data_IF_257980222431
#
_entry.id   IF_257980222431
#
_cell.length_a   1.000
_cell.length_b   1.000
_cell.length_c   1.000
_cell.angle_alpha   90.00
_cell.angle_beta   90.00
_cell.angle_gamma   90.00
#
_symmetry.space_group_name_H-M   'P 1'
#
loop_
_entity.id
_entity.type
_entity.pdbx_description
1 polymer ?
#
# COMPACT_ATOMS: atom_id res chain seq x y z
N UNK A 1 13.74 2.38 -9.73
CA UNK A 1 14.00 1.80 -10.97
C UNK A 1 15.60 1.28 -10.86
N UNK A 2 15.34 -0.03 -11.21
CA UNK A 2 16.41 -1.48 -10.85
C UNK A 2 17.76 -1.26 -12.06
N UNK A 3 17.83 -0.03 -12.91
CA UNK A 3 18.72 0.12 -13.87
C UNK A 3 18.83 2.02 -14.39
N UNK A 4 18.80 2.37 -14.07
CA UNK A 4 19.02 3.96 -14.99
C UNK A 4 20.87 3.95 -15.72
N UNK A 5 20.94 3.44 -16.80
CA UNK A 5 22.07 3.38 -17.87
C UNK A 5 22.83 4.18 -17.82
N UNK A 6 22.20 5.90 -17.31
CA UNK A 6 22.82 7.08 -17.11
C UNK A 6 23.54 7.30 -15.67
N UNK A 7 23.21 5.93 -15.23
CA UNK A 7 23.94 6.35 -14.11
C UNK A 7 24.88 5.18 -12.84
N UNK A 8 26.38 5.39 -12.82
CA UNK A 8 27.29 4.58 -12.61
C UNK A 8 27.72 4.13 -11.30
N UNK A 9 27.07 4.76 -10.27
CA UNK A 9 27.36 4.73 -8.83
C UNK A 9 26.27 4.09 -7.62
N UNK A 10 25.56 2.98 -8.48
CA UNK A 10 25.15 2.05 -7.35
C UNK A 10 25.62 0.62 -7.57
N UNK A 11 25.08 -0.06 -6.40
CA UNK A 11 25.70 -1.48 -6.03
C UNK A 11 24.48 -2.50 -6.12
N UNK A 12 24.49 -2.89 -7.50
CA UNK A 12 23.30 -3.95 -7.83
C UNK A 12 23.75 -5.27 -6.99
N UNK A 13 22.60 -5.30 -6.57
CA UNK A 13 22.02 -6.74 -6.18
C UNK A 13 22.20 -7.55 -7.16
N UNK A 14 22.83 -8.82 -7.49
CA UNK A 14 23.09 -9.50 -8.33
C UNK A 14 21.76 -10.76 -8.58
N UNK A 15 20.83 -10.28 -8.63
CA UNK A 15 19.20 -11.52 -9.10
C UNK A 15 19.21 -10.40 -10.54
N UNK A 16 19.41 -11.74 -11.21
CA UNK A 16 18.67 -11.47 -12.67
C UNK A 16 17.63 -11.55 -12.77
N UNK A 17 16.83 -10.66 -13.59
CA UNK A 17 15.30 -11.08 -14.31
C UNK A 17 15.36 -10.17 -15.23
N UNK A 18 14.44 -10.92 -16.08
CA UNK A 18 14.15 -10.73 -17.59
C UNK A 18 13.21 -9.69 -17.42
N UNK A 19 12.83 -8.60 -18.28
CA UNK A 19 12.18 -8.27 -18.39
C UNK A 19 10.93 -8.97 -19.38
N UNK A 20 9.70 -8.06 -19.19
CA UNK A 20 8.93 -8.84 -20.89
C UNK A 20 9.22 -9.06 -22.05
N UNK A 21 10.39 -8.40 -22.64
CA UNK A 21 10.90 -8.62 -23.66
C UNK A 21 12.17 -9.27 -23.70
N UNK A 22 12.67 -10.11 -22.53
CA UNK A 22 13.64 -11.19 -22.21
C UNK A 22 14.96 -10.57 -22.49
N UNK A 23 14.67 -9.22 -22.22
CA UNK A 23 16.17 -8.29 -22.01
C UNK A 23 16.49 -8.36 -20.10
N UNK A 24 17.50 -8.99 -20.03
CA UNK A 24 18.13 -8.96 -18.62
C UNK A 24 18.71 -7.81 -18.24
N UNK A 25 17.74 -7.28 -17.24
CA UNK A 25 17.95 -6.35 -15.78
C UNK A 25 18.34 -6.22 -15.03
N UNK A 26 19.14 -5.88 -14.11
CA UNK A 26 19.22 -5.27 -12.67
C UNK A 26 18.48 -5.47 -12.01
N UNK A 27 17.83 -6.21 -11.32
CA UNK A 27 16.32 -6.27 -10.73
C UNK A 27 16.06 -4.89 -9.78
N UNK A 28 17.67 -4.82 -8.44
CA UNK A 28 17.39 -4.32 -7.67
C UNK A 28 18.77 -3.30 -7.13
N UNK A 29 19.07 -2.96 -6.21
CA UNK A 29 20.66 -2.15 -5.98
C UNK A 29 20.73 -2.31 -4.17
N UNK A 30 21.46 -2.17 -3.78
CA UNK A 30 21.33 -1.68 -2.15
C UNK A 30 21.35 -0.55 -2.00
N UNK A 31 20.24 -0.38 -1.08
CA UNK A 31 19.51 0.68 -0.96
C UNK A 31 20.73 1.83 0.01
N UNK A 32 20.85 3.09 -0.55
CA UNK A 32 21.80 4.30 -0.17
C UNK A 32 22.80 4.12 -1.11
N UNK A 33 23.05 3.25 -2.10
CA UNK A 33 23.97 3.31 -2.78
C UNK A 33 23.96 4.02 -4.30
N UNK A 34 22.69 4.15 -4.84
CA UNK A 34 22.65 5.16 -5.86
C UNK A 34 23.34 6.48 -6.08
N UNK A 35 22.75 7.37 -6.93
CA UNK A 35 22.92 8.74 -6.67
C UNK A 35 22.22 9.86 -5.79
N UNK A 36 22.64 10.67 -5.57
CA UNK A 36 22.09 11.81 -4.03
C UNK A 36 20.47 12.43 -4.76
N UNK A 37 20.12 11.83 -5.95
CA UNK A 37 18.57 11.97 -6.32
C UNK A 37 17.85 10.99 -5.93
N UNK A 38 18.20 9.99 -5.89
CA UNK A 38 17.53 8.64 -5.20
C UNK A 38 17.29 8.67 -3.97
N UNK A 39 17.43 9.59 -2.82
CA UNK A 39 17.54 10.25 -1.37
C UNK A 39 16.40 11.18 -1.28
N UNK A 40 15.32 10.74 -0.60
CA UNK A 40 14.32 11.85 -0.75
C UNK A 40 14.13 13.54 -0.51
N UNK A 41 15.14 13.67 -0.24
CA UNK A 41 15.87 15.18 0.20
C UNK A 41 17.38 15.43 -0.72
N UNK A 42 17.91 14.50 -1.21
CA UNK A 42 18.93 14.46 -2.31
C UNK A 42 20.19 15.00 -1.07
N UNK A 43 19.95 14.14 -0.15
CA UNK A 43 21.17 14.27 0.82
C UNK A 43 22.02 12.93 1.38
N UNK A 44 23.07 12.71 1.25
CA UNK A 44 23.48 11.14 2.05
C UNK A 44 23.04 10.95 3.41
N UNK A 45 21.89 11.56 4.07
CA UNK A 45 21.00 11.37 4.99
C UNK A 45 20.00 11.22 5.30
N UNK A 46 19.76 11.39 3.72
CA UNK A 46 18.27 11.16 3.62
C UNK A 46 17.41 9.41 3.40
N UNK A 47 16.06 9.36 3.28
CA UNK A 47 15.81 8.33 2.99
C UNK A 47 15.88 8.10 1.68
N UNK A 48 16.55 6.36 1.36
CA UNK A 48 16.51 6.11 -0.24
C UNK A 48 16.01 5.44 -0.39
N UNK A 49 15.54 5.45 -1.65
CA UNK A 49 14.63 4.82 -2.28
C UNK A 49 13.27 4.34 -2.06
N UNK A 50 12.26 5.37 -1.45
CA UNK A 50 10.75 5.79 -1.29
C UNK A 50 10.07 5.25 -2.56
N UNK A 51 10.89 5.55 -3.77
CA UNK A 51 10.09 4.73 -4.87
C UNK A 51 11.46 3.58 -5.64
N UNK A 52 10.54 2.79 -5.73
CA UNK A 52 11.01 1.55 -6.87
C UNK A 52 11.86 0.71 -5.86
N UNK A 53 12.64 0.16 -6.31
CA UNK A 53 14.07 -1.00 -5.93
C UNK A 53 12.77 -2.35 -5.57
N UNK A 54 12.46 -2.36 -4.47
CA UNK A 54 11.81 -3.08 -3.94
C UNK A 54 10.51 -2.94 -3.39
N UNK A 55 9.59 -3.27 -3.28
CA UNK A 55 8.03 -3.35 -2.72
C UNK A 55 8.27 -3.80 -1.09
N UNK A 56 7.52 -2.77 -0.13
CA UNK A 56 7.93 -2.83 0.84
C UNK A 56 7.02 -2.72 1.85
N UNK A 57 6.70 -4.14 2.76
CA UNK A 57 6.32 -4.08 3.94
C UNK A 57 5.72 -3.30 4.86
N UNK A 58 4.29 -2.98 5.37
CA UNK A 58 3.59 -1.85 5.43
C UNK A 58 3.02 -2.48 6.54
N UNK A 59 3.61 -2.35 8.11
CA UNK A 59 2.82 -3.02 9.67
C UNK A 59 2.08 -1.96 9.84
N UNK A 60 0.84 -2.61 10.58
CA UNK A 60 -0.23 -2.05 11.35
C UNK A 60 -1.32 -1.63 10.07
N UNK A 61 -1.25 -2.46 9.07
CA UNK A 61 -2.27 -2.21 8.22
C UNK A 61 -2.83 -3.64 7.77
N UNK A 62 -3.93 -3.67 7.34
CA UNK A 62 -4.47 -5.05 6.62
C UNK A 62 -5.64 -5.32 5.61
N UNK A 63 -6.00 -5.64 4.87
CA UNK A 63 -7.84 -6.14 4.62
C UNK A 63 -7.86 -7.33 4.99
N UNK A 64 -9.17 -7.25 5.48
CA UNK A 64 -9.96 -9.04 5.47
C UNK A 64 -10.88 -8.45 4.51
N UNK A 65 -10.97 -9.48 3.33
CA UNK A 65 -12.33 -9.68 2.55
C UNK A 65 -12.56 -8.14 1.66
N UNK A 66 -11.57 -7.08 1.74
CA UNK A 66 -12.03 -6.11 1.20
C UNK A 66 -11.85 -5.17 2.47
N UNK A 67 -12.10 -5.10 3.62
CA UNK A 67 -12.11 -4.23 5.09
C UNK A 67 -11.02 -4.04 5.28
N UNK A 68 -10.99 -2.64 5.21
CA UNK A 68 -9.73 -2.20 6.29
C UNK A 68 -9.77 -2.09 6.98
N UNK A 69 -8.37 -2.51 7.85
CA UNK A 69 -8.41 -2.49 9.23
C UNK A 69 -6.73 -2.36 9.75
N UNK A 70 -6.57 -1.45 11.10
CA UNK A 70 -5.18 -0.84 11.58
C UNK A 70 -5.55 -1.20 12.60
N UNK A 71 -4.05 -1.20 13.02
CA UNK A 71 -3.55 -0.75 14.48
C UNK A 71 -3.79 0.40 15.03
N UNK A 72 -4.19 0.77 16.21
CA UNK A 72 -4.15 1.68 16.35
C UNK A 72 -2.91 2.55 17.28
N UNK A 73 -3.31 4.34 17.26
CA UNK A 73 -2.18 5.14 18.18
C UNK A 73 -0.53 4.42 17.89
N UNK A 74 -0.59 4.32 16.73
CA UNK A 74 0.93 3.14 16.24
C UNK A 74 1.79 2.29 17.06
N UNK A 75 0.50 1.64 17.54
CA UNK A 75 0.87 0.50 17.72
C UNK A 75 1.63 -1.08 16.82
N UNK A 76 1.92 -0.64 15.30
CA UNK A 76 2.80 -1.11 15.12
C UNK A 76 4.00 -1.58 15.27
N UNK A 77 4.41 -0.07 15.94
CA UNK A 77 5.82 0.72 16.33
C UNK A 77 6.04 -0.34 17.49
N UNK A 78 5.62 -0.45 18.06
CA UNK A 78 5.31 -1.18 19.62
C UNK A 78 5.40 -2.83 19.66
N UNK A 79 6.71 -3.04 19.91
CA UNK A 79 6.74 -5.28 20.11
C UNK A 79 5.57 -5.66 21.02
N UNK A 80 5.44 -4.90 21.80
CA UNK A 80 3.76 -5.00 23.03
C UNK A 80 2.64 -5.73 22.20
N UNK A 81 2.29 -5.11 20.97
CA UNK A 81 1.02 -5.13 20.22
C UNK A 81 1.24 -6.11 18.99
N UNK A 82 0.20 -6.99 19.06
CA UNK A 82 0.54 -8.42 17.87
C UNK A 82 0.35 -7.49 16.68
N UNK A 83 0.57 -7.36 15.35
CA UNK A 83 0.39 -7.75 14.23
C UNK A 83 -0.03 -9.19 13.76
N UNK A 84 -0.37 -10.04 14.77
CA UNK A 84 -0.60 -11.25 14.22
C UNK A 84 -2.10 -11.61 13.50
N UNK A 85 -2.54 -12.41 12.59
CA UNK A 85 -3.62 -12.62 12.13
C UNK A 85 -4.55 -12.63 13.03
N UNK A 86 -4.70 -13.16 13.83
CA UNK A 86 -5.36 -13.72 15.09
C UNK A 86 -5.48 -12.12 16.45
N UNK A 87 -4.85 -11.39 15.96
CA UNK A 87 -4.55 -10.39 17.21
C UNK A 87 -6.39 -9.49 17.06
N UNK A 88 -6.60 -9.75 18.38
CA UNK A 88 -7.94 -8.54 18.83
C UNK A 88 -7.38 -7.34 18.77
N UNK A 89 -6.56 -6.44 18.24
CA UNK A 89 -5.83 -5.52 18.63
C UNK A 89 -6.51 -4.62 16.92
N UNK A 90 -6.30 -5.70 16.15
CA UNK A 90 -7.44 -4.66 14.51
C UNK A 90 -8.34 -4.46 15.16
N UNK A 91 -8.70 -2.95 14.02
CA UNK A 91 -10.06 -1.98 14.63
C UNK A 91 -10.20 -2.25 13.03
N UNK A 92 -11.69 -2.06 12.29
CA UNK A 92 -12.29 -1.79 11.23
C UNK A 92 -12.61 -0.12 11.61
N UNK A 93 -12.27 0.32 10.36
CA UNK A 93 -12.29 1.82 9.95
C UNK A 93 -13.93 2.43 10.27
N UNK A 94 -14.93 2.78 10.68
CA UNK A 94 -16.17 3.16 10.62
C UNK A 94 -16.07 4.20 9.34
N UNK A 95 -16.75 3.47 8.55
CA UNK A 95 -16.93 4.63 7.79
C UNK A 95 -18.41 5.39 8.18
N UNK A 96 -19.03 5.59 9.26
CA UNK A 96 -19.82 6.62 9.18
C UNK A 96 -19.89 7.43 10.55
N UNK A 97 -17.98 7.45 10.84
CA UNK A 97 -17.59 8.08 12.21
C UNK A 97 -17.93 9.46 11.71
N UNK A 98 -18.31 9.99 12.43
CA UNK A 98 -18.45 11.42 12.96
C UNK A 98 -17.27 12.17 13.85
N UNK A 99 -16.17 11.52 14.20
CA UNK A 99 -14.81 12.09 15.20
C UNK A 99 -14.20 11.22 15.43
N UNK A 100 -13.00 11.64 16.42
CA UNK A 100 -12.14 10.57 16.66
C UNK A 100 -12.69 9.23 17.46
N UNK A 101 -13.32 9.63 18.53
CA UNK A 101 -14.37 8.66 19.29
C UNK A 101 -14.90 7.76 18.53
N UNK A 102 -15.46 7.46 17.65
CA UNK A 102 -16.09 6.67 17.18
C UNK A 102 -15.74 6.09 15.35
N UNK A 103 -14.40 6.09 14.79
CA UNK A 103 -13.93 6.25 14.04
C UNK A 103 -13.45 4.68 14.26
N UNK A 104 -12.99 3.87 14.99
CA UNK A 104 -12.70 2.41 15.42
C UNK A 104 -13.83 1.14 15.59
N UNK A 105 -14.22 0.92 15.23
CA UNK A 105 -14.81 -0.57 14.96
C UNK A 105 -14.15 -1.63 15.60
N UNK A 106 -15.13 -2.89 16.54
CA UNK A 106 -14.23 -4.18 16.39
C UNK A 106 -14.77 -5.02 15.35
N UNK A 107 -13.74 -5.42 14.90
CA UNK A 107 -13.74 -6.76 13.35
C UNK A 107 -14.45 -7.32 13.84
N UNK A 108 -15.43 -8.03 12.79
CA UNK A 108 -16.10 -9.53 13.07
C UNK A 108 -15.54 -10.81 12.94
N UNK A 109 -14.06 -10.67 12.34
CA UNK A 109 -13.59 -11.71 11.90
C UNK A 109 -13.81 -11.98 10.17
N UNK A 110 -14.85 -11.61 10.29
CA UNK A 110 -15.24 -12.52 8.13
C UNK A 110 -15.18 -10.95 7.46
N UNK A 111 -14.46 -9.86 7.72
CA UNK A 111 -14.45 -8.45 6.57
C UNK A 111 -15.75 -8.30 6.61
N UNK A 112 -16.47 -8.24 7.12
CA UNK A 112 -18.44 -7.96 6.71
C UNK A 112 -18.31 -7.30 7.86
N UNK A 113 -18.13 -6.22 8.77
CA UNK A 113 -18.41 -5.33 10.10
C UNK A 113 -19.24 -4.35 9.53
N UNK A 114 -20.34 -4.67 10.36
CA UNK A 114 -21.52 -3.20 10.13
C UNK A 114 -20.26 -2.00 10.29
N UNK A 115 -21.32 -0.97 9.07
CA UNK A 115 -20.67 0.23 8.37
C UNK A 115 -19.23 0.48 8.45
N UNK A 116 -18.26 -1.03 8.38
CA UNK A 116 -17.01 -0.48 8.03
C UNK A 116 -16.63 0.01 6.64
N UNK A 117 -15.54 -0.02 6.18
CA UNK A 117 -14.61 0.83 5.07
C UNK A 117 -14.25 -0.17 4.57
N UNK A 118 -15.02 -0.55 3.44
CA UNK A 118 -14.03 -1.91 2.44
C UNK A 118 -13.60 -1.28 0.98
N UNK A 119 -12.53 -1.90 0.37
CA UNK A 119 -12.03 -1.62 -0.77
C UNK A 119 -13.22 -2.60 -2.10
N UNK A 120 -13.80 -1.44 -2.92
CA UNK A 120 -14.37 -1.86 -3.96
C UNK A 120 -13.82 -1.81 -5.36
N UNK A 121 -14.66 -2.35 -6.85
CA UNK A 121 -14.20 -1.77 -7.78
C UNK A 121 -15.19 -1.19 -8.27
N UNK A 122 -15.39 0.24 -9.01
CA UNK A 122 -16.47 0.63 -9.77
C UNK A 122 -16.13 0.96 -11.07
N UNK A 123 -16.51 0.93 -11.74
CA UNK A 123 -16.14 1.38 -13.36
C UNK A 123 -15.14 1.66 -13.58
N UNK A 124 -13.71 0.28 -12.76
CA UNK A 124 -12.32 0.25 -13.32
C UNK A 124 -11.27 0.77 -12.82
N UNK A 125 -11.81 1.71 -11.46
CA UNK A 125 -11.13 1.85 -10.93
C UNK A 125 -11.19 1.11 -9.01
N UNK A 126 -10.43 1.99 -7.99
CA UNK A 126 -11.02 1.32 -6.73
C UNK A 126 -11.52 2.33 -5.73
N UNK A 127 -12.66 2.27 -5.00
CA UNK A 127 -13.56 2.71 -4.33
C UNK A 127 -13.48 2.52 -2.95
N UNK A 128 -13.16 3.21 -1.96
CA UNK A 128 -13.58 2.93 -0.36
C UNK A 128 -14.96 3.57 -0.17
N UNK A 129 -15.98 2.26 0.06
CA UNK A 129 -17.25 2.51 0.41
C UNK A 129 -17.80 1.42 1.87
N UNK A 130 -18.93 1.55 2.02
CA UNK A 130 -19.54 1.07 3.19
C UNK A 130 -20.04 -0.55 2.49
N UNK A 131 -20.30 -1.10 1.38
CA UNK A 131 -20.39 -1.99 0.68
C UNK A 131 -19.57 -2.58 -0.29
N UNK A 132 -19.66 -3.66 -0.93
CA UNK A 132 -19.05 -3.89 -1.89
C UNK A 132 -19.58 -4.70 -3.13
N UNK A 133 -19.90 -4.41 -3.93
CA UNK A 133 -20.42 -4.78 -5.57
C UNK A 133 -20.31 -5.63 -6.06
N UNK A 134 -18.69 -5.39 -6.26
CA UNK A 134 -17.35 -6.30 -7.39
C UNK A 134 -16.40 -6.68 -6.14
N UNK A 135 -16.96 -8.02 -5.86
CA UNK A 135 -15.59 -8.46 -4.56
C UNK A 135 -15.23 -9.47 -5.68
N UNK A 136 -13.72 -9.66 -5.59
CA UNK A 136 -13.19 -10.84 -6.60
C UNK A 136 -11.97 -11.04 -5.78
N UNK A 137 -11.66 -12.72 -5.71
CA UNK A 137 -10.46 -13.12 -5.17
C UNK A 137 -9.60 -13.20 -6.23
N UNK A 138 -9.19 -12.25 -6.60
CA UNK A 138 -8.13 -11.65 -8.30
C UNK A 138 -7.44 -10.29 -7.89
N UNK A 139 -6.28 -10.07 -8.00
CA UNK A 139 -5.36 -9.22 -8.21
C UNK A 139 -5.82 -8.27 -9.81
N UNK A 140 -6.56 -7.05 -9.14
CA UNK A 140 -6.58 -5.75 -10.30
C UNK A 140 -6.26 -4.16 -9.18
N UNK A 141 -6.12 -3.44 -10.61
CA UNK A 141 -6.04 -2.34 -9.81
C UNK A 141 -5.95 -1.04 -11.11
N UNK A 142 -5.52 0.13 -10.53
CA UNK A 142 -5.92 1.09 -11.05
C UNK A 142 -4.80 2.08 -10.89
N UNK A 143 -4.56 3.36 -11.13
CA UNK A 143 -3.97 4.52 -10.73
C UNK A 143 -4.33 4.97 -9.25
N UNK A 144 -2.89 5.56 -8.63
CA UNK A 144 -3.75 5.70 -7.03
C UNK A 144 -4.50 7.25 -7.08
N UNK A 145 -4.60 7.99 -8.02
CA UNK A 145 -4.96 9.14 -8.50
C UNK A 145 -6.13 9.25 -8.72
N UNK A 146 -7.03 7.74 -9.66
CA UNK A 146 -8.31 7.39 -9.80
C UNK A 146 -9.27 6.99 -8.37
N UNK A 147 -8.61 6.42 -7.50
CA UNK A 147 -8.98 5.83 -6.28
C UNK A 147 -10.20 7.09 -5.50
N UNK A 148 -11.43 6.65 -5.58
CA UNK A 148 -12.56 7.43 -4.98
C UNK A 148 -12.72 6.89 -3.30
N UNK A 149 -13.67 7.83 -2.97
CA UNK A 149 -14.46 7.45 -1.80
C UNK A 149 -15.63 7.74 -1.92
N UNK A 150 -17.00 6.65 -1.63
CA UNK A 150 -18.28 6.67 -1.87
C UNK A 150 -18.65 7.88 -1.55
N UNK A 151 -20.31 7.90 -1.78
CA UNK A 151 -20.86 9.32 -1.24
C UNK A 151 -21.25 9.14 0.63
N UNK A 152 -21.47 7.67 0.28
CA UNK A 152 -22.68 7.18 1.65
C UNK A 152 -21.10 7.38 2.78
N UNK A 153 -20.02 7.49 2.39
CA UNK A 153 -18.55 7.82 3.25
C UNK A 153 -18.96 8.82 4.19
N UNK A 154 -18.76 9.30 5.50
CA UNK A 154 -18.84 10.32 6.24
C UNK A 154 -17.61 11.25 5.96
N UNK A 155 -17.34 12.40 6.18
CA UNK A 155 -16.84 13.61 5.78
C UNK A 155 -15.15 13.14 6.49
N UNK A 156 -15.88 12.92 8.03
CA UNK A 156 -14.45 12.39 8.97
C UNK A 156 -13.86 10.81 8.40
N UNK A 157 -14.80 10.14 8.21
CA UNK A 157 -13.97 8.61 7.93
C UNK A 157 -13.32 8.79 6.36
N UNK A 158 -13.56 9.59 5.32
CA UNK A 158 -13.23 10.04 4.13
C UNK A 158 -11.53 10.73 4.37
N UNK A 159 -11.75 11.62 5.39
CA UNK A 159 -9.74 12.41 5.42
C UNK A 159 -9.92 11.78 6.41
N UNK A 160 -9.94 10.51 7.25
CA UNK A 160 -9.00 9.75 7.56
C UNK A 160 -8.73 8.64 7.24
N UNK A 161 -9.05 8.27 5.60
CA UNK A 161 -8.86 7.03 4.61
C UNK A 161 -7.34 7.57 3.76
N UNK A 162 -8.00 8.90 3.35
CA UNK A 162 -6.79 10.51 2.88
C UNK A 162 -5.60 10.52 3.92
N UNK A 163 -5.78 10.29 5.42
CA UNK A 163 -4.95 10.66 6.16
C UNK A 163 -3.57 9.27 5.61
N UNK A 164 -4.15 8.15 5.70
CA UNK A 164 -3.64 6.82 5.75
C UNK A 164 -2.63 6.74 4.40
N UNK A 165 -3.48 7.65 3.33
CA UNK A 165 -2.80 7.50 2.15
C UNK A 165 -3.44 6.48 1.41
N UNK A 166 -4.73 5.97 1.88
CA UNK A 166 -5.32 5.01 0.94
C UNK A 166 -6.35 5.90 0.00
N UNK A 167 -5.93 7.09 -0.29
CA UNK A 167 -7.25 7.77 -0.75
C UNK A 167 -6.46 9.31 -1.72
N UNK A 168 -6.62 9.46 -2.66
CA UNK A 168 -5.51 11.23 -2.85
C UNK A 168 -6.62 12.20 -2.19
N UNK A 169 -6.43 12.96 -1.72
CA UNK A 169 -6.39 14.40 -1.17
C UNK A 169 -7.47 15.13 -2.58
N UNK A 170 -8.55 15.57 -1.88
CA UNK A 170 -9.01 15.99 -3.67
C UNK A 170 -9.43 17.04 -3.89
N UNK A 171 -9.08 17.27 -4.87
CA UNK A 171 -8.92 17.95 -6.27
C UNK A 171 -7.01 18.05 -6.50
N UNK A 172 -6.45 16.91 -5.53
CA UNK A 172 -5.32 17.10 -6.10
C UNK A 172 -4.61 15.78 -7.21
N UNK A 173 -4.14 16.51 -7.74
CA UNK A 173 -3.37 15.22 -9.28
C UNK A 173 -2.12 15.38 -9.10
N UNK A 174 -0.96 15.40 -8.29
CA UNK A 174 -0.23 15.10 -8.26
C UNK A 174 0.54 14.04 -7.83
N UNK A 175 -0.24 13.10 -7.95
CA UNK A 175 0.17 11.60 -7.29
C UNK A 175 0.65 10.46 -9.01
N UNK A 176 0.93 11.33 -9.87
CA UNK A 176 1.84 10.82 -11.22
C UNK A 176 0.62 9.45 -11.67
N UNK A 177 1.18 8.33 -12.24
CA UNK A 177 1.10 7.02 -12.39
C UNK A 177 0.87 6.43 -11.10
N UNK A 178 1.18 6.70 -10.20
CA UNK A 178 1.26 5.65 -8.67
C UNK A 178 0.14 4.96 -9.36
N UNK A 179 0.33 3.21 -8.85
CA UNK A 179 -0.43 2.48 -8.91
C UNK A 179 -0.78 2.04 -7.65
N UNK A 180 -2.31 1.61 -7.55
CA UNK A 180 -3.11 0.79 -6.53
C UNK A 180 -3.34 -0.96 -6.61
N UNK A 181 -2.67 -1.92 -6.37
CA UNK A 181 -3.16 -3.01 -7.22
C UNK A 181 -3.44 -3.82 -5.30
N UNK A 182 -4.80 -4.28 -5.84
CA UNK A 182 -5.02 -5.14 -4.63
C UNK A 182 -6.43 -6.05 -5.28
N UNK A 183 -6.26 -7.05 -3.87
CA UNK A 183 -7.37 -8.08 -4.44
C UNK A 183 -8.38 -8.07 -2.68
N UNK A 184 -9.78 -7.64 -3.43
CA UNK A 184 -10.60 -7.68 -2.29
C UNK A 184 -11.68 -8.01 -2.30
N UNK A 185 -11.22 -9.51 -2.24
CA UNK A 185 -12.11 -10.94 -1.96
C UNK A 185 -11.25 -11.70 -0.84
N UNK A 186 -10.07 -12.05 -1.06
CA UNK A 186 -9.65 -13.08 0.39
C UNK A 186 -9.49 -12.65 1.72
N UNK A 187 -9.68 -13.73 2.11
CA UNK A 187 -9.36 -13.52 3.68
C UNK A 187 -8.77 -12.09 4.41
N UNK A 188 -7.41 -12.82 4.13
CA UNK A 188 -6.31 -11.59 4.85
C UNK A 188 -5.30 -11.14 3.38
N UNK A 189 -4.95 -9.48 3.46
CA UNK A 189 -3.88 -9.26 2.99
C UNK A 189 -3.65 -8.26 3.70
N UNK A 190 -1.79 -8.19 3.58
CA UNK A 190 -1.10 -7.19 3.81
C UNK A 190 -0.75 -6.15 2.90
N UNK A 191 -0.54 -5.33 3.39
CA UNK A 191 -0.24 -3.97 2.29
C UNK A 191 1.42 -3.71 1.75
N UNK A 192 2.05 -4.11 0.88
CA UNK A 192 3.21 -3.21 0.08
C UNK A 192 2.92 -1.88 0.37
N UNK A 193 4.30 -0.99 -0.39
CA UNK A 193 3.99 0.46 -0.56
C UNK A 193 5.63 0.59 -1.37
N UNK A 194 5.53 1.91 -1.97
CA UNK A 194 7.03 2.36 -3.05
C UNK A 194 7.15 1.73 -4.74
N UNK A 195 6.57 0.62 -4.92
CA UNK A 195 6.67 -0.51 -6.00
C UNK A 195 7.94 -0.94 -6.26
N UNK A 196 7.96 -1.82 -7.08
CA UNK A 196 9.35 -2.56 -7.28
C UNK A 196 10.01 -1.79 -8.66
N UNK A 197 11.25 -2.43 -8.55
CA UNK A 197 12.18 -1.82 -9.88
C UNK A 197 11.56 -2.23 -11.53
N UNK A 198 10.40 -2.81 -11.36
CA UNK A 198 10.12 -3.28 -12.73
C UNK A 198 8.39 -2.47 -13.27
N UNK A 199 7.82 -1.56 -11.89
CA UNK A 199 6.69 -0.89 -12.36
C UNK A 199 6.58 0.35 -12.74
N UNK A 200 8.00 0.75 -13.66
CA UNK A 200 8.43 2.03 -14.35
C UNK A 200 7.60 3.68 -14.00
N UNK A 201 6.62 3.42 -14.36
CA UNK A 201 6.14 4.91 -13.56
C UNK A 201 4.70 4.32 -12.95
N UNK A 202 4.46 3.48 -12.61
CA UNK A 202 3.14 2.92 -11.65
C UNK A 202 4.07 2.61 -10.18
N UNK A 203 5.59 2.80 -10.06
CA UNK A 203 5.88 2.94 -8.92
C UNK A 203 6.28 4.26 -8.54
N UNK A 204 5.88 4.26 -7.39
CA UNK A 204 6.14 5.90 -6.52
C UNK A 204 5.90 5.77 -4.94
N UNK A 205 5.64 6.91 -4.02
CA UNK A 205 5.53 6.96 -3.12
C UNK A 205 4.44 6.61 -2.37
N UNK A 206 2.74 6.66 -3.39
CA UNK A 206 1.51 6.50 -3.11
C UNK A 206 1.37 5.27 -3.72
N UNK A 207 1.75 4.11 -4.22
CA UNK A 207 1.97 3.14 -4.87
C UNK A 207 1.54 1.97 -3.39
N UNK A 208 0.49 1.28 -3.97
CA UNK A 208 0.05 0.59 -3.01
C UNK A 208 -0.42 -0.78 -3.39
N UNK A 209 -0.24 -1.80 -2.72
CA UNK A 209 0.03 -3.15 -2.96
C UNK A 209 -0.77 -3.57 -2.20
N UNK A 210 -2.48 -4.11 -1.87
CA UNK A 210 -2.85 -5.06 -1.19
C UNK A 210 -3.38 -6.20 -1.57
N UNK A 211 -2.57 -7.03 -2.23
CA UNK A 211 -2.80 -8.22 -2.92
C UNK A 211 -1.89 -9.48 -1.96
N UNK A 212 -0.83 -9.28 -1.15
CA UNK A 212 0.52 -9.95 -1.09
C UNK A 212 -0.54 -10.58 0.22
N UNK A 213 -0.53 -11.79 0.74
CA UNK A 213 -0.82 -12.55 1.60
C UNK A 213 0.51 -12.09 2.73
N UNK A 214 0.34 -12.36 4.05
CA UNK A 214 1.24 -12.20 5.18
C UNK A 214 2.59 -13.22 5.06
N UNK A 215 2.41 -14.18 4.70
CA UNK A 215 2.63 -15.20 4.48
C UNK A 215 4.31 -15.58 3.33
N UNK A 216 3.97 -14.14 2.44
CA UNK A 216 4.64 -13.98 1.05
C UNK A 216 5.85 -13.72 1.49
N UNK A 217 6.78 -14.02 0.86
CA UNK A 217 8.09 -14.28 1.17
C UNK A 217 8.98 -13.94 -0.84
N UNK A 218 9.10 -12.70 -1.17
CA UNK A 218 9.45 -12.64 -2.21
C UNK A 218 10.80 -11.99 -2.43
N UNK A 219 11.80 -12.10 -3.09
CA UNK A 219 13.10 -11.93 -3.54
C UNK A 219 13.16 -10.19 -4.28
N UNK A 220 11.35 -9.78 -4.52
CA UNK A 220 11.16 -8.45 -4.86
C UNK A 220 10.77 -7.42 -3.88
N UNK A 221 10.75 -7.70 -2.60
CA UNK A 221 9.99 -7.55 -1.60
C UNK A 221 10.71 -7.51 -0.39
N UNK A 222 10.69 -6.10 0.51
CA UNK A 222 11.38 -5.60 1.52
C UNK A 222 11.05 -5.18 2.49
N UNK A 223 11.53 -4.72 3.45
CA UNK A 223 11.03 -3.81 4.33
C UNK A 223 11.90 -2.79 5.25
N UNK A 224 11.87 -1.79 5.52
CA UNK A 224 12.20 -0.75 6.03
C UNK A 224 11.71 -1.00 7.30
N UNK A 225 12.93 -0.74 8.21
CA UNK A 225 12.91 -0.33 10.04
C UNK A 225 12.57 1.29 10.20
N UNK A 226 11.68 1.23 10.88
CA UNK A 226 11.49 2.83 11.41
C UNK A 226 12.45 2.92 12.63
#
# INVERSE_FOLDING_TARGET
YGKDTSESNYKAIPTMTYDDSGVQRIGRVATGTGPLSWSHDGTPSGIWDLNGNVWEWVGGVRMVNGELQVLVDNNAADSAHSQGASSTEWKAINGLATSIANIYLTPNGSGTTANSIKLDMVSGHWQWALTQTDKKDEGRGATFSATTIASGVSDYAAQFIRALAFAPVAGDTSYGDDYFYANNGNPERSFLCGGGWNDGAGAGVFYADGYSARSDSLWTVGFRSA
#
